data_IF_871372722468
#
_entry.id   IF_871372722468
#
_cell.length_a   1.000
_cell.length_b   1.000
_cell.length_c   1.000
_cell.angle_alpha   90.00
_cell.angle_beta   90.00
_cell.angle_gamma   90.00
#
_symmetry.space_group_name_H-M   'P 1'
#
loop_
_entity.id
_entity.type
_entity.pdbx_description
1 polymer ?
#
# COMPACT_ATOMS: atom_id res chain seq x y z
N UNK A 1 -1.34 -32.09 5.11
CA UNK A 1 -0.89 -31.23 3.86
C UNK A 1 0.30 -30.06 4.43
N UNK A 2 1.29 -29.92 3.56
CA UNK A 2 2.21 -28.53 3.90
C UNK A 2 2.39 -28.14 2.31
N UNK A 3 2.39 -26.96 2.70
CA UNK A 3 2.08 -25.68 1.30
C UNK A 3 3.85 -24.73 1.55
N UNK A 4 4.54 -24.98 1.01
CA UNK A 4 5.78 -24.03 0.98
C UNK A 4 5.45 -23.16 -0.38
N UNK A 5 5.68 -22.10 0.20
CA UNK A 5 6.00 -20.64 -0.75
C UNK A 5 6.94 -19.70 -0.44
N UNK A 6 6.94 -18.62 -1.31
CA UNK A 6 8.10 -17.73 -1.15
C UNK A 6 7.42 -16.55 -1.80
N UNK A 7 7.75 -15.17 -0.59
CA UNK A 7 7.63 -13.61 -1.08
C UNK A 7 8.16 -13.11 -2.93
N UNK A 8 9.21 -14.64 -3.15
CA UNK A 8 9.52 -13.85 -4.89
C UNK A 8 10.88 -12.91 -4.62
N UNK A 9 10.60 -11.69 -3.74
CA UNK A 9 11.70 -10.99 -3.41
C UNK A 9 12.89 -11.56 -2.58
N UNK A 10 14.22 -11.07 -3.23
CA UNK A 10 15.22 -11.95 -2.41
C UNK A 10 15.79 -10.31 -2.27
N UNK A 11 16.59 -10.07 -0.96
CA UNK A 11 17.38 -8.90 -0.64
C UNK A 11 18.71 -8.71 -1.86
N UNK A 12 18.53 -8.80 -3.04
CA UNK A 12 19.22 -8.43 -4.26
C UNK A 12 19.95 -6.84 -4.01
N UNK A 13 21.12 -7.00 -3.78
CA UNK A 13 22.13 -5.89 -4.17
C UNK A 13 21.44 -5.00 -4.76
N UNK A 14 20.78 -3.97 -4.67
CA UNK A 14 20.40 -2.60 -4.97
C UNK A 14 20.48 -2.27 -6.33
N UNK A 15 20.02 -2.41 -7.61
CA UNK A 15 20.25 -2.02 -9.14
C UNK A 15 20.67 -0.59 -9.15
N UNK A 16 21.96 -0.06 -9.04
CA UNK A 16 21.94 1.73 -8.82
C UNK A 16 20.70 2.70 -9.43
N UNK A 17 19.96 2.63 -9.41
CA UNK A 17 18.92 3.48 -10.28
C UNK A 17 19.10 4.88 -10.82
N UNK A 18 20.32 5.44 -9.89
CA UNK A 18 21.00 6.62 -10.52
C UNK A 18 21.37 6.54 -11.44
N UNK A 19 22.35 5.40 -11.81
CA UNK A 19 23.16 4.95 -12.60
C UNK A 19 22.14 5.10 -14.14
N UNK A 20 20.86 4.83 -13.95
CA UNK A 20 19.92 4.67 -15.11
C UNK A 20 18.90 5.61 -15.30
N UNK A 21 19.21 6.96 -14.60
CA UNK A 21 18.74 8.81 -14.86
C UNK A 21 17.11 7.84 -14.16
N UNK A 22 16.82 6.82 -13.57
CA UNK A 22 15.06 6.58 -12.68
C UNK A 22 15.21 7.37 -11.75
N UNK A 23 13.93 8.19 -11.62
CA UNK A 23 14.00 8.77 -10.16
C UNK A 23 13.67 7.63 -9.11
N UNK A 24 14.72 8.17 -8.56
CA UNK A 24 14.90 7.24 -7.18
C UNK A 24 14.90 7.96 -6.00
N UNK A 25 14.24 8.09 -4.94
CA UNK A 25 14.29 8.53 -3.46
C UNK A 25 14.00 7.61 -2.45
N UNK A 26 13.45 8.52 -1.59
CA UNK A 26 13.21 8.02 0.16
C UNK A 26 11.41 8.16 0.64
N UNK A 27 10.66 7.32 0.74
CA UNK A 27 9.24 7.52 0.96
C UNK A 27 9.49 7.19 2.76
N UNK A 28 9.20 8.40 3.51
CA UNK A 28 8.94 8.31 5.07
C UNK A 28 6.99 8.22 4.85
N UNK A 29 6.38 6.92 5.10
CA UNK A 29 5.31 7.05 6.02
C UNK A 29 5.15 7.69 6.98
N UNK A 30 5.77 7.80 8.27
CA UNK A 30 5.52 8.09 8.89
C UNK A 30 5.36 9.58 8.89
N UNK A 31 6.17 10.03 7.79
CA UNK A 31 5.95 11.63 7.39
C UNK A 31 4.91 11.68 6.77
N UNK A 32 4.32 11.30 5.58
CA UNK A 32 3.56 11.61 5.13
C UNK A 32 1.99 11.68 5.78
N UNK A 33 2.12 10.58 6.78
CA UNK A 33 0.85 10.74 7.67
C UNK A 33 0.64 12.02 8.55
N UNK A 34 1.76 12.64 9.58
CA UNK A 34 2.27 13.26 10.07
C UNK A 34 1.63 14.99 8.89
N UNK A 35 2.08 14.78 7.92
CA UNK A 35 1.54 15.82 6.76
C UNK A 35 0.32 15.72 6.47
N UNK A 36 -0.44 14.72 6.28
CA UNK A 36 -1.70 14.40 6.23
C UNK A 36 -2.75 14.98 7.16
N UNK A 37 -2.26 14.58 8.19
CA UNK A 37 -2.73 14.98 9.49
C UNK A 37 -2.64 16.39 9.65
N UNK A 38 -1.66 17.40 9.67
CA UNK A 38 -1.77 18.79 9.29
C UNK A 38 -2.56 19.20 8.47
N UNK A 39 -2.61 18.54 7.17
CA UNK A 39 -3.58 19.04 6.15
C UNK A 39 -4.96 19.06 6.62
N UNK A 40 -5.40 17.96 7.09
CA UNK A 40 -7.01 17.56 7.29
C UNK A 40 -6.91 18.84 8.66
N UNK A 41 -6.29 19.18 9.17
CA UNK A 41 -5.99 19.81 10.45
C UNK A 41 -6.57 21.36 10.02
N UNK A 42 -5.83 21.95 8.93
CA UNK A 42 -5.86 23.28 8.09
C UNK A 42 -7.27 23.23 7.64
N UNK A 43 -7.88 22.40 6.92
CA UNK A 43 -9.12 22.24 6.63
C UNK A 43 -10.63 22.10 7.42
N UNK A 44 -10.07 21.07 8.39
CA UNK A 44 -11.33 21.02 9.12
C UNK A 44 -11.04 21.30 10.69
N UNK A 45 -10.03 22.26 11.02
CA UNK A 45 -9.62 22.72 12.36
C UNK A 45 -9.10 21.26 13.40
N UNK A 46 -8.78 21.90 14.72
CA UNK A 46 -7.80 20.80 15.58
C UNK A 46 -8.79 19.17 15.42
N UNK A 47 -7.51 18.30 15.92
CA UNK A 47 -7.90 17.28 15.71
C UNK A 47 -6.80 16.21 15.29
N UNK A 48 -7.01 14.99 15.72
CA UNK A 48 -6.08 13.54 15.31
C UNK A 48 -6.67 12.49 14.59
N UNK A 49 -6.90 13.10 13.14
CA UNK A 49 -7.40 12.61 11.68
C UNK A 49 -6.90 11.40 11.44
N UNK A 50 -5.45 11.12 11.55
CA UNK A 50 -5.00 10.06 11.43
C UNK A 50 -4.44 9.17 12.70
N UNK A 51 -5.21 7.95 12.45
CA UNK A 51 -5.73 7.02 13.52
C UNK A 51 -3.72 6.20 13.56
N UNK A 52 -3.77 5.95 12.40
CA UNK A 52 -2.59 5.19 12.17
C UNK A 52 -1.95 5.07 11.12
N UNK A 53 -1.22 4.42 10.59
CA UNK A 53 -0.90 3.25 9.82
C UNK A 53 -0.10 2.40 10.04
N UNK A 54 -0.16 1.24 8.69
CA UNK A 54 0.42 -0.19 8.76
C UNK A 54 0.54 -0.29 7.35
N UNK A 55 2.36 -0.73 7.06
CA UNK A 55 2.83 -0.84 5.87
C UNK A 55 2.64 0.78 4.98
N UNK A 56 1.61 0.82 3.51
CA UNK A 56 1.68 1.60 2.63
C UNK A 56 -0.16 2.07 3.65
N UNK A 57 -0.61 1.53 4.25
CA UNK A 57 -2.48 2.04 4.45
C UNK A 57 -2.23 2.65 5.85
N UNK A 58 -3.11 3.51 5.30
CA UNK A 58 -3.61 4.79 6.11
C UNK A 58 -4.83 4.19 6.83
N UNK A 59 -4.87 4.95 8.74
CA UNK A 59 -6.38 4.25 9.08
C UNK A 59 -6.56 6.03 9.09
N UNK A 60 -7.79 6.49 9.15
CA UNK A 60 -8.76 7.42 9.56
C UNK A 60 -9.37 7.08 10.86
N UNK A 61 -9.29 8.54 11.57
CA UNK A 61 -10.14 8.32 13.00
C UNK A 61 -11.57 8.82 12.55
N UNK A 62 -12.77 7.65 12.21
CA UNK A 62 -14.00 7.66 12.02
C UNK A 62 -14.57 8.41 13.16
N UNK A 63 -14.27 8.20 14.53
CA UNK A 63 -14.87 8.51 15.20
C UNK A 63 -14.92 9.90 15.39
N UNK A 64 -13.88 10.62 14.94
CA UNK A 64 -13.84 12.17 15.05
C UNK A 64 -14.25 12.66 13.60
N UNK A 65 -14.61 12.08 12.63
CA UNK A 65 -14.95 12.49 11.42
C UNK A 65 -16.63 12.45 12.01
N UNK A 66 -17.42 11.45 12.33
CA UNK A 66 -18.55 11.63 12.68
C UNK A 66 -18.66 12.92 13.97
N UNK A 67 -18.11 12.53 14.92
CA UNK A 67 -18.16 13.73 16.11
C UNK A 67 -18.12 15.14 15.16
N UNK A 68 -17.29 15.21 14.18
CA UNK A 68 -17.44 16.59 13.48
C UNK A 68 -18.18 16.17 12.24
N UNK A 69 -19.21 15.51 11.93
CA UNK A 69 -20.12 15.58 11.09
C UNK A 69 -19.35 15.79 9.52
N UNK A 70 -18.71 15.45 9.76
CA UNK A 70 -17.44 15.49 8.26
C UNK A 70 -18.36 13.93 7.21
N UNK A 71 -18.39 14.20 6.26
CA UNK A 71 -18.66 12.90 4.92
C UNK A 71 -16.98 12.40 4.82
N UNK A 72 -16.87 10.51 5.33
CA UNK A 72 -15.72 9.88 5.27
C UNK A 72 -15.35 9.88 3.46
N UNK A 73 -16.66 10.25 2.79
CA UNK A 73 -16.04 10.23 1.10
C UNK A 73 -15.17 11.84 0.83
N UNK A 74 -15.70 12.84 1.20
CA UNK A 74 -14.89 14.27 1.28
C UNK A 74 -13.75 13.90 1.46
N UNK A 75 -13.50 13.73 3.21
CA UNK A 75 -12.11 13.39 3.95
C UNK A 75 -11.35 12.18 2.70
N UNK A 76 -11.83 11.14 2.52
CA UNK A 76 -10.93 10.49 1.67
C UNK A 76 -10.33 11.05 0.57
N UNK A 77 -11.34 11.40 -0.47
CA UNK A 77 -10.92 12.16 -2.04
C UNK A 77 -9.91 13.65 -1.57
N UNK A 78 -10.18 14.13 -0.55
CA UNK A 78 -9.51 15.54 -0.06
C UNK A 78 -7.83 14.78 0.33
N UNK A 79 -7.93 13.73 1.49
CA UNK A 79 -6.49 13.13 1.73
C UNK A 79 -5.73 11.84 0.47
N UNK A 80 -6.50 11.59 -0.43
CA UNK A 80 -5.83 10.64 -1.80
C UNK A 80 -5.60 12.17 -2.36
N UNK A 81 -5.98 13.17 -2.80
CA UNK A 81 -5.19 13.72 -3.61
C UNK A 81 -4.43 15.00 -2.60
N UNK A 82 -4.08 15.07 -1.65
CA UNK A 82 -2.61 15.96 -0.86
C UNK A 82 -2.01 14.46 -0.84
N UNK A 83 -1.57 13.42 -0.77
CA UNK A 83 -0.96 12.42 -0.46
C UNK A 83 -0.42 12.32 -2.43
N UNK A 84 -1.41 12.15 -3.27
CA UNK A 84 -1.09 12.14 -4.53
C UNK A 84 0.16 13.42 -5.49
N UNK A 85 0.25 14.49 -4.57
CA UNK A 85 1.18 15.67 -4.45
C UNK A 85 2.74 15.22 -3.80
N UNK A 86 3.08 14.24 -3.03
CA UNK A 86 4.10 13.96 -2.51
C UNK A 86 4.87 13.07 -3.34
N UNK A 87 5.93 13.66 -3.15
CA UNK A 87 7.52 12.89 -4.38
C UNK A 87 7.42 11.44 -3.31
N UNK A 88 7.37 11.04 -4.56
CA UNK A 88 7.60 9.19 -4.16
C UNK A 88 6.10 8.29 -4.51
N UNK A 89 5.04 9.16 -4.18
CA UNK A 89 3.55 8.07 -4.71
C UNK A 89 3.11 8.61 -6.03
N UNK A 90 2.91 7.14 -6.41
CA UNK A 90 2.92 6.56 -7.93
C UNK A 90 1.03 6.97 -7.77
N UNK A 91 0.29 6.21 -7.08
CA UNK A 91 -1.10 6.41 -6.63
C UNK A 91 -1.54 6.17 -5.28
N UNK A 92 -2.57 6.78 -5.07
CA UNK A 92 -3.54 6.59 -4.22
C UNK A 92 -4.75 6.17 -3.70
N UNK A 93 -5.13 4.91 -3.16
CA UNK A 93 -6.59 4.19 -3.44
C UNK A 93 -7.21 4.38 -2.25
N UNK A 94 -8.28 4.82 -2.59
CA UNK A 94 -9.08 4.66 -1.50
C UNK A 94 -10.12 4.08 -1.53
N UNK A 95 -10.58 3.38 0.23
CA UNK A 95 -11.30 2.33 0.61
C UNK A 95 -12.90 2.21 -0.58
N UNK A 96 -13.55 3.41 -0.88
CA UNK A 96 -14.48 3.76 -1.46
C UNK A 96 -13.90 3.50 -3.04
N UNK A 97 -12.80 3.26 -3.88
CA UNK A 97 -12.20 3.41 -5.22
C UNK A 97 -12.20 1.43 -5.09
N UNK A 98 -11.90 0.70 -3.68
CA UNK A 98 -11.91 -0.77 -3.64
C UNK A 98 -13.55 -1.35 -3.70
N UNK A 99 -14.76 -0.43 -3.38
CA UNK A 99 -15.16 -1.06 -2.98
C UNK A 99 -16.62 -0.66 -4.59
N UNK A 100 -16.26 0.37 -5.20
CA UNK A 100 -17.25 1.03 -5.87
C UNK A 100 -15.95 1.74 -7.75
N UNK A 101 -15.05 1.18 -7.70
CA UNK A 101 -13.98 1.17 -8.55
C UNK A 101 -14.15 0.36 -10.36
N UNK A 102 -13.91 0.51 -10.33
CA UNK A 102 -14.03 0.07 -12.28
C UNK A 102 -13.17 -1.31 -12.60
N UNK A 103 -13.45 -1.41 -13.28
CA UNK A 103 -13.22 -3.30 -13.75
C UNK A 103 -11.95 -3.46 -14.03
N UNK A 104 -10.75 -2.57 -14.34
CA UNK A 104 -9.14 -2.77 -14.45
C UNK A 104 -8.64 -4.02 -13.48
N UNK A 105 -7.92 -4.95 -13.88
CA UNK A 105 -7.16 -5.52 -13.71
C UNK A 105 -6.74 -5.50 -12.04
N UNK A 106 -6.27 -4.88 -12.46
CA UNK A 106 -5.42 -3.79 -11.08
C UNK A 106 -5.58 -3.55 -9.60
N UNK A 107 -7.00 -3.17 -10.17
CA UNK A 107 -8.06 -2.74 -9.00
C UNK A 107 -8.71 -4.40 -8.48
N UNK A 108 -8.88 -5.11 -9.67
CA UNK A 108 -9.14 -6.25 -9.46
C UNK A 108 -8.57 -7.53 -8.38
N UNK A 109 -7.16 -7.50 -8.23
CA UNK A 109 -6.15 -7.65 -7.19
C UNK A 109 -5.98 -7.06 -6.17
N UNK A 110 -6.38 -5.27 -6.22
CA UNK A 110 -6.08 -5.28 -4.96
C UNK A 110 -7.37 -5.10 -4.16
N UNK A 111 -8.57 -5.35 -4.59
CA UNK A 111 -10.44 -5.80 -4.11
C UNK A 111 -9.79 -7.16 -3.41
N UNK A 112 -9.36 -7.96 -4.22
CA UNK A 112 -8.88 -9.06 -3.19
C UNK A 112 -8.85 -9.06 -1.90
N UNK A 113 -7.51 -8.37 -2.01
CA UNK A 113 -6.42 -8.28 -1.19
C UNK A 113 -7.54 -7.64 0.29
N UNK A 114 -8.42 -6.64 0.20
CA UNK A 114 -9.15 -5.45 0.41
C UNK A 114 -9.86 -5.96 1.53
N UNK A 115 -10.01 -5.81 2.74
CA UNK A 115 -11.01 -6.22 4.05
C UNK A 115 -11.51 -5.11 4.56
N UNK A 116 -12.54 -4.79 4.75
CA UNK A 116 -14.05 -3.91 4.89
C UNK A 116 -13.23 -3.37 6.37
N UNK A 117 -13.12 -4.36 7.26
CA UNK A 117 -12.39 -4.29 8.80
C UNK A 117 -11.35 -3.95 8.77
N UNK A 118 -10.51 -4.68 8.43
CA UNK A 118 -8.77 -4.69 8.34
C UNK A 118 -8.25 -3.99 7.71
N UNK A 119 -8.62 -3.53 6.33
CA UNK A 119 -7.68 -2.75 5.71
C UNK A 119 -7.74 -1.10 6.17
N UNK A 120 -6.71 -0.54 5.43
CA UNK A 120 -6.90 1.00 6.07
C UNK A 120 -7.80 1.65 5.31
N UNK A 121 -7.86 2.93 4.91
CA UNK A 121 -9.10 3.43 4.03
C UNK A 121 -7.93 4.27 3.36
N UNK A 122 -6.95 4.61 2.97
CA UNK A 122 -6.12 4.62 1.82
C UNK A 122 -4.89 3.67 1.94
N UNK A 123 -5.20 3.59 0.48
CA UNK A 123 -3.32 2.69 0.41
C UNK A 123 -2.42 3.48 -0.66
N UNK A 124 -1.52 3.52 -0.34
CA UNK A 124 -0.49 4.55 -0.98
C UNK A 124 0.83 3.24 -2.22
N UNK A 125 0.74 3.46 -3.25
CA UNK A 125 1.37 3.45 -3.76
C UNK A 125 2.92 3.86 -4.41
N UNK A 126 3.87 3.31 -4.22
CA UNK A 126 4.99 3.98 -4.15
C UNK A 126 5.59 3.72 -5.91
N UNK A 127 6.30 4.78 -6.13
CA UNK A 127 7.22 4.43 -7.50
C UNK A 127 8.35 3.34 -7.61
N UNK A 128 8.44 2.77 -8.16
CA UNK A 128 9.74 1.16 -8.50
C UNK A 128 10.73 2.28 -8.01
N UNK A 129 11.72 1.52 -7.62
CA UNK A 129 12.98 2.05 -7.14
C UNK A 129 13.24 3.43 -6.28
N UNK A 130 12.10 3.39 -5.55
CA UNK A 130 11.93 4.34 -4.62
C UNK A 130 12.42 3.41 -3.18
N UNK A 131 13.08 3.54 -2.02
CA UNK A 131 13.00 3.06 -0.48
C UNK A 131 11.99 3.69 0.63
N UNK A 132 11.15 2.70 0.46
CA UNK A 132 9.93 2.94 2.00
C UNK A 132 11.24 2.60 3.16
N UNK A 133 11.21 3.41 3.69
CA UNK A 133 11.69 4.33 4.80
C UNK A 133 10.59 4.04 6.20
N UNK A 134 10.58 3.32 7.16
CA UNK A 134 9.94 3.79 8.78
C UNK A 134 11.35 4.23 9.73
N UNK A 135 10.97 5.32 9.95
CA UNK A 135 12.08 5.97 11.02
C UNK A 135 11.74 5.37 12.38
N UNK A 136 10.76 5.05 12.68
CA UNK A 136 10.17 4.27 14.28
C UNK A 136 10.85 3.06 14.35
N UNK A 137 10.98 2.31 13.42
CA UNK A 137 11.27 0.91 13.18
C UNK A 137 12.62 0.53 12.29
N UNK A 138 13.18 1.90 11.86
CA UNK A 138 14.45 1.60 10.86
C UNK A 138 13.98 0.79 10.05
N UNK A 139 12.80 0.01 9.26
CA UNK A 139 12.73 -0.51 8.56
C UNK A 139 13.22 0.16 6.81
N UNK A 140 13.82 -0.58 6.47
CA UNK A 140 14.16 -0.06 4.74
C UNK A 140 13.70 -1.48 3.56
N UNK A 141 12.69 -0.83 2.78
CA UNK A 141 12.35 -2.01 1.92
C UNK A 141 12.51 -0.81 0.28
N UNK A 142 12.74 -1.78 -0.84
CA UNK A 142 13.29 -1.51 -1.95
C UNK A 142 11.40 -1.24 -2.34
N UNK A 143 10.76 -0.66 -3.23
CA UNK A 143 9.58 -0.88 -4.15
C UNK A 143 10.17 -1.54 -5.43
N UNK A 144 9.80 -2.27 -6.19
CA UNK A 144 10.29 -3.27 -7.18
C UNK A 144 8.87 -3.08 -8.00
N UNK A 145 9.62 -2.76 -9.61
CA UNK A 145 8.41 -2.71 -10.78
C UNK A 145 8.03 -4.20 -10.68
N UNK A 146 6.85 -4.73 -11.21
CA UNK A 146 6.42 -6.08 -11.53
C UNK A 146 6.48 -7.07 -10.55
N UNK A 147 5.52 -8.02 -11.23
CA UNK A 147 5.20 -9.45 -10.38
C UNK A 147 6.73 -9.85 -10.43
N UNK A 148 6.93 -10.89 -9.73
CA UNK A 148 8.07 -11.88 -9.52
C UNK A 148 7.33 -13.46 -9.15
N UNK A 149 7.72 -13.98 -9.94
CA UNK A 149 6.87 -15.65 -9.72
C UNK A 149 7.73 -16.18 -8.79
N UNK A 150 7.22 -17.03 -7.91
CA UNK A 150 7.33 -17.48 -6.55
C UNK A 150 6.94 -19.55 -7.27
N UNK A 151 7.80 -19.76 -6.17
CA UNK A 151 6.96 -21.19 -6.17
C UNK A 151 5.95 -21.62 -5.65
N UNK A 152 5.05 -22.55 -5.41
CA UNK A 152 4.43 -22.66 -4.95
C UNK A 152 3.95 -24.07 -4.55
N UNK A 153 4.60 -25.12 -3.57
CA UNK A 153 4.35 -26.42 -3.26
C UNK A 153 3.58 -26.86 -2.69
N UNK A 154 2.79 -28.36 -2.60
CA UNK A 154 2.12 -29.04 -1.59
C UNK A 154 2.64 -29.82 -1.93
N UNK A 155 2.65 -30.58 -0.64
CA UNK A 155 2.63 -31.96 -0.19
C UNK A 155 2.06 -32.37 0.63
N UNK A 156 1.36 -33.38 0.82
CA UNK A 156 0.86 -34.43 1.71
C UNK A 156 0.07 -35.38 1.05
N UNK A 157 -0.64 -36.42 1.84
CA UNK A 157 -1.67 -37.81 1.73
C UNK A 157 -2.44 -36.99 0.43
N UNK A 158 -2.83 -37.64 -0.40
CA UNK A 158 -3.82 -37.43 -1.97
C UNK A 158 -2.70 -36.15 -2.57
N UNK A 159 -2.43 -36.17 -2.80
CA UNK A 159 -1.52 -35.17 -3.41
C UNK A 159 -0.46 -35.92 -4.77
N UNK A 160 -0.73 -35.97 -5.55
CA UNK A 160 -0.09 -36.05 -7.15
C UNK A 160 0.94 -35.70 -7.40
N UNK A 161 2.64 -36.88 -7.10
CA UNK A 161 3.73 -35.48 -7.83
C UNK A 161 3.53 -35.45 -9.08
N UNK A 162 3.84 -34.44 -9.13
CA UNK A 162 3.77 -33.23 -10.76
C UNK A 162 4.34 -31.85 -10.58
N UNK A 163 4.89 -31.36 -11.84
CA UNK A 163 5.09 -30.03 -11.39
C UNK A 163 4.06 -29.58 -12.89
N UNK A 164 3.46 -28.01 -12.40
CA UNK A 164 2.78 -27.19 -13.31
C UNK A 164 3.41 -25.72 -13.55
N UNK A 165 3.79 -26.31 -14.87
CA UNK A 165 4.96 -24.80 -15.59
C UNK A 165 3.99 -24.22 -15.98
N UNK A 166 2.91 -23.36 -15.33
CA UNK A 166 2.04 -22.31 -15.78
C UNK A 166 2.00 -21.39 -14.70
N UNK A 167 1.72 -19.93 -15.38
CA UNK A 167 1.03 -19.03 -14.25
C UNK A 167 -0.73 -19.55 -13.65
N UNK A 168 -0.24 -19.41 -12.30
CA UNK A 168 -1.71 -19.78 -11.61
C UNK A 168 -1.67 -18.05 -11.12
N UNK A 169 -2.91 -17.20 -11.27
CA UNK A 169 -3.11 -16.27 -10.77
C UNK A 169 -3.65 -16.41 -9.29
#
# INVERSE_FOLDING_TARGET
>A
LFVVTSTGYTDYVPLDYTLYRVPAGEFYINRATALLNMYLMALYGEGQYVEGYHGLQIYLNRSLLEQKQLRLKDVLERSAEFLAELSGVQKVYTAHDFLLGGMSAEYELMRNSYNVHRSGDLLIEVNAGWKLMNTETRDVKMVYDGHVDFPLVFMGAGIASGVIDRYVP
#
